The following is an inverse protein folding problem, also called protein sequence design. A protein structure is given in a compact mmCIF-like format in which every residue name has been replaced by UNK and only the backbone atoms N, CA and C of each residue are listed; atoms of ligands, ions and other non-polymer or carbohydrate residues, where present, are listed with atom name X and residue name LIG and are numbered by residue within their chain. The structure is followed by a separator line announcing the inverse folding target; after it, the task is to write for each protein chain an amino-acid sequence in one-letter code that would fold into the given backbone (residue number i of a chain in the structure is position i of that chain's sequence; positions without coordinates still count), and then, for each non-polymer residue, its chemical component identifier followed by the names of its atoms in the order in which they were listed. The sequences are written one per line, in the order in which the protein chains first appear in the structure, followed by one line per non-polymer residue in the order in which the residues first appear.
data_IF_894279762472
#
_entry.id   IF_894279762472
#
_cell.length_a   1.000
_cell.length_b   1.000
_cell.length_c   1.000
_cell.angle_alpha   90.00
_cell.angle_beta   90.00
_cell.angle_gamma   90.00
#
_symmetry.space_group_name_H-M   'P 1'
#
loop_
_entity.id
_entity.type
_entity.pdbx_description
1 polymer ?
#
# COMPACT_ATOMS: atom_id res chain seq x y z
N UNK A 1 -6.38 11.72 -4.15
CA UNK A 1 -5.67 11.62 -2.54
C UNK A 1 -4.74 10.59 -1.88
N UNK A 2 -5.20 9.49 -2.28
CA UNK A 2 -4.40 8.29 -1.98
C UNK A 2 -2.92 8.39 -2.15
N UNK A 3 -2.61 8.26 -3.81
CA UNK A 3 -1.49 7.97 -3.97
C UNK A 3 -0.40 9.48 -3.45
N UNK A 4 -1.30 10.41 -3.81
CA UNK A 4 -0.51 11.67 -3.38
C UNK A 4 0.32 11.52 -2.32
N UNK A 5 -0.58 11.18 -0.70
CA UNK A 5 -0.27 11.15 0.32
C UNK A 5 0.74 10.45 0.58
N UNK A 6 0.67 9.17 0.04
CA UNK A 6 1.47 7.65 0.25
C UNK A 6 2.47 7.72 -0.71
N UNK A 7 2.98 8.45 -2.24
CA UNK A 7 3.86 7.92 -2.62
C UNK A 7 4.12 9.49 -2.81
N UNK A 8 3.99 10.59 -2.86
CA UNK A 8 4.57 12.24 -2.55
C UNK A 8 5.58 12.46 -1.49
N UNK A 9 4.01 12.29 -0.29
CA UNK A 9 4.51 12.75 0.89
C UNK A 9 5.90 11.81 1.79
N UNK A 10 4.69 10.28 1.88
CA UNK A 10 5.37 9.62 2.76
C UNK A 10 6.64 9.04 2.56
N UNK A 11 6.42 8.82 0.88
CA UNK A 11 7.81 7.74 0.60
C UNK A 11 8.79 8.95 0.05
N UNK A 12 8.40 9.77 -0.04
CA UNK A 12 9.49 10.94 -0.44
C UNK A 12 10.04 11.22 0.82
N UNK A 13 9.75 11.50 1.73
CA UNK A 13 10.33 11.81 3.30
C UNK A 13 11.06 10.84 3.85
N UNK A 14 10.52 8.88 3.41
CA UNK A 14 11.26 8.00 3.96
C UNK A 14 12.66 7.89 2.83
N UNK A 15 12.33 7.84 1.75
CA UNK A 15 13.68 7.96 0.88
C UNK A 15 15.30 9.09 1.18
N UNK A 16 14.16 10.33 1.54
CA UNK A 16 14.80 11.35 1.80
C UNK A 16 15.77 11.29 3.44
N UNK A 17 15.35 10.46 4.05
CA UNK A 17 15.72 9.93 4.99
C UNK A 17 17.22 9.35 5.54
N UNK A 18 16.53 8.50 4.42
CA UNK A 18 17.38 7.03 4.14
C UNK A 18 18.98 8.02 3.31
N UNK A 19 18.46 8.65 2.49
CA UNK A 19 19.71 9.10 1.63
C UNK A 19 20.57 10.51 2.67
N UNK A 20 20.15 11.18 3.48
CA UNK A 20 20.46 12.05 3.78
C UNK A 20 21.89 11.34 5.60
N UNK A 21 21.23 10.34 5.36
CA UNK A 21 21.69 9.81 6.43
C UNK A 21 23.30 8.72 6.31
N UNK A 22 22.98 8.51 5.02
CA UNK A 22 24.48 7.68 4.23
C UNK A 22 24.21 6.20 4.58
N UNK A 23 22.70 5.31 5.04
CA UNK A 23 23.16 4.25 5.85
C UNK A 23 22.79 3.18 4.48
N UNK A 24 22.66 3.61 3.12
CA UNK A 24 22.48 2.82 2.04
C UNK A 24 23.84 2.34 1.61
N UNK A 25 24.63 3.16 2.17
CA UNK A 25 26.07 2.54 1.46
C UNK A 25 26.81 1.67 2.85
N UNK A 26 26.53 1.92 3.69
CA UNK A 26 27.51 1.56 5.16
C UNK A 26 26.30 0.08 5.59
N UNK A 27 25.56 -0.47 5.22
CA UNK A 27 24.92 -1.38 5.70
C UNK A 27 24.75 -2.57 4.56
N UNK A 28 24.18 -3.49 5.14
CA UNK A 28 23.03 -4.57 3.78
C UNK A 28 21.28 -4.87 4.03
N UNK A 29 21.58 -3.86 5.03
CA UNK A 29 20.04 -3.93 5.40
C UNK A 29 19.03 -3.63 4.68
N UNK A 30 17.76 -4.32 4.45
CA UNK A 30 16.50 -3.98 3.68
C UNK A 30 15.14 -3.62 4.27
N UNK A 31 14.42 -3.17 3.57
CA UNK A 31 13.24 -2.92 4.01
C UNK A 31 12.91 -1.98 5.04
N UNK A 32 11.91 -2.18 6.07
CA UNK A 32 11.72 -1.27 7.17
C UNK A 32 13.21 -1.43 8.43
N UNK A 33 13.52 -2.52 8.27
CA UNK A 33 15.48 -2.23 8.82
C UNK A 33 15.56 -1.60 8.53
N UNK A 34 16.18 -0.80 6.71
CA UNK A 34 16.94 0.03 6.27
C UNK A 34 16.05 1.56 6.76
N UNK A 35 15.22 1.58 7.05
CA UNK A 35 14.28 2.71 7.66
C UNK A 35 14.48 3.02 8.90
N UNK A 36 14.39 1.77 9.66
CA UNK A 36 14.81 2.03 11.13
C UNK A 36 16.16 2.58 11.37
N UNK A 37 17.16 2.09 10.44
CA UNK A 37 18.43 2.66 10.81
C UNK A 37 18.48 4.31 10.19
N UNK A 38 18.20 4.29 9.23
CA UNK A 38 18.14 5.85 8.67
C UNK A 38 17.65 6.53 9.72
N UNK A 39 16.30 6.21 10.53
CA UNK A 39 15.81 6.99 11.26
C UNK A 39 16.51 7.09 12.90
N UNK A 40 17.11 6.20 13.35
CA UNK A 40 18.26 5.64 14.14
C UNK A 40 18.98 7.18 13.91
N UNK A 41 19.57 7.07 12.72
CA UNK A 41 21.02 7.66 12.67
C UNK A 41 20.42 9.39 12.20
N UNK A 42 19.79 9.51 11.94
CA UNK A 42 18.80 11.06 11.83
C UNK A 42 18.58 11.61 13.27
N UNK A 43 18.10 10.89 13.90
CA UNK A 43 17.56 10.84 15.23
C UNK A 43 19.05 11.27 16.45
N UNK A 44 20.22 11.76 15.48
CA UNK A 44 21.09 11.70 16.39
C UNK A 44 21.40 12.20 18.30
N UNK A 45 20.34 13.09 18.36
CA UNK A 45 19.89 13.05 19.31
C UNK A 45 19.43 12.55 20.56
N UNK A 46 18.21 11.50 19.85
CA UNK A 46 17.65 10.46 20.37
C UNK A 46 17.54 8.82 19.40
N UNK A 47 18.50 8.18 19.35
CA UNK A 47 18.48 7.34 18.35
C UNK A 47 17.42 6.14 18.50
N UNK A 48 17.54 6.31 19.74
CA UNK A 48 15.79 4.78 20.28
C UNK A 48 14.78 5.38 19.86
N UNK A 49 14.74 6.86 20.53
CA UNK A 49 13.62 7.60 19.97
C UNK A 49 12.91 7.11 18.07
N UNK A 50 14.45 7.37 17.28
CA UNK A 50 13.92 7.33 16.01
C UNK A 50 13.69 5.99 16.07
N UNK A 51 14.20 5.17 16.30
CA UNK A 51 14.16 3.38 16.21
C UNK A 51 12.93 3.22 16.39
N UNK A 52 12.07 3.71 17.95
CA UNK A 52 10.99 3.08 18.18
C UNK A 52 9.67 3.68 17.41
N UNK A 53 9.54 4.95 16.99
CA UNK A 53 9.08 5.35 16.10
C UNK A 53 8.67 4.71 14.32
N UNK A 54 9.81 4.26 13.63
CA UNK A 54 9.63 3.27 12.79
C UNK A 54 9.20 2.25 13.21
N UNK A 55 9.47 1.40 14.26
CA UNK A 55 8.65 0.22 14.41
C UNK A 55 6.97 0.63 14.86
N UNK A 56 6.60 1.49 15.47
CA UNK A 56 5.01 1.97 15.49
C UNK A 56 4.46 2.02 14.15
N UNK A 57 5.26 2.59 13.50
CA UNK A 57 5.19 3.42 12.13
C UNK A 57 4.54 1.95 10.95
N UNK A 58 5.64 1.22 11.10
CA UNK A 58 5.70 -0.05 10.38
C UNK A 58 4.75 -1.32 10.52
N UNK A 59 4.40 -1.21 11.62
CA UNK A 59 3.24 -2.15 12.68
C UNK A 59 1.66 -1.79 12.51
N UNK A 60 1.60 -0.25 12.10
CA UNK A 60 0.45 0.38 11.87
C UNK A 60 0.07 0.16 10.57
N UNK A 61 1.22 0.39 9.69
CA UNK A 61 0.75 0.39 8.47
C UNK A 61 0.93 -0.78 7.86
N UNK A 62 1.96 -1.92 8.50
CA UNK A 62 1.31 -3.12 7.87
C UNK A 62 -0.51 -3.81 8.42
N UNK A 63 -0.43 -3.02 9.64
CA UNK A 63 -2.25 -3.54 9.95
C UNK A 63 -2.79 -2.78 9.23
N UNK A 64 -3.31 -1.72 9.17
CA UNK A 64 -4.18 -0.73 7.80
C UNK A 64 -4.04 -1.53 6.92
N UNK A 65 -3.10 -1.85 6.38
CA UNK A 65 -2.98 -2.78 4.47
C UNK A 65 -2.87 -3.54 4.79
N UNK A 66 -3.31 -4.57 5.48
CA UNK A 66 -4.06 -5.89 6.08
C UNK A 66 -5.55 -6.12 5.80
N UNK A 67 -6.41 -4.84 6.60
CA UNK A 67 -7.51 -5.07 6.96
C UNK A 67 -7.82 -4.37 5.32
N UNK A 68 -7.00 -3.29 4.87
CA UNK A 68 -7.34 -3.22 3.36
C UNK A 68 -7.54 -4.27 2.05
N UNK A 69 -6.93 -4.64 2.38
CA UNK A 69 -6.66 -5.84 1.27
C UNK A 69 -7.55 -7.27 1.39
N UNK A 70 -7.78 -7.22 3.10
CA UNK A 70 -8.91 -8.39 3.16
C UNK A 70 -10.41 -7.94 2.87
N UNK A 71 -10.84 -6.53 2.80
CA UNK A 71 -12.00 -6.12 2.41
C UNK A 71 -11.92 -5.68 1.13
N UNK A 72 -11.01 -5.11 0.27
CA UNK A 72 -10.96 -5.81 -1.38
C UNK A 72 -11.07 -7.06 -1.78
N UNK A 73 -10.44 -7.98 -1.43
CA UNK A 73 -10.28 -9.57 -1.38
C UNK A 73 -12.06 -10.00 -0.88
N UNK A 74 -13.05 -9.47 -0.19
CA UNK A 74 -13.98 -9.72 0.03
C UNK A 74 -14.90 -8.90 -0.78
N UNK A 75 -14.50 -8.10 -1.69
CA UNK A 75 -15.55 -7.36 -2.63
C UNK A 75 -15.06 -8.28 -3.95
N UNK A 76 -14.58 -8.85 -3.97
CA UNK A 76 -13.58 -9.59 -4.74
C UNK A 76 -14.50 -10.88 -5.25
N UNK A 77 -14.35 -11.37 -3.98
CA UNK A 77 -14.50 -12.80 -3.78
C UNK A 77 -16.34 -12.92 -3.74
N UNK A 78 -17.26 -11.73 -3.39
CA UNK A 78 -18.45 -11.63 -3.69
C UNK A 78 -18.93 -11.23 -5.31
N UNK A 79 -18.33 -10.71 -5.76
CA UNK A 79 -18.46 -10.54 -7.74
C UNK A 79 -18.44 -12.07 -7.86
N UNK A 80 -17.28 -12.59 -7.54
CA UNK A 80 -16.73 -14.31 -8.49
C UNK A 80 -18.12 -15.00 -7.78
N UNK A 81 -18.11 -15.46 -6.89
CA UNK A 81 -18.96 -16.72 -6.45
C UNK A 81 -20.04 -16.07 -5.37
N UNK A 82 -20.40 -14.88 -5.12
CA UNK A 82 -21.44 -14.43 -4.22
C UNK A 82 -21.57 -14.20 -2.63
N UNK A 83 -22.16 -13.48 -1.56
CA UNK A 83 -21.76 -13.41 -0.14
C UNK A 83 -21.16 -14.71 0.19
N UNK A 84 -22.03 -15.72 0.00
CA UNK A 84 -21.68 -16.78 0.55
C UNK A 84 -20.02 -17.22 1.07
N UNK A 85 -19.72 -16.63 0.03
CA UNK A 85 -18.21 -17.23 -0.40
C UNK A 85 -17.05 -16.18 0.89
N UNK A 86 -17.50 -15.00 1.52
CA UNK A 86 -16.95 -14.52 1.91
C UNK A 86 -16.08 -14.88 3.36
N UNK A 87 -17.13 -15.93 3.90
CA UNK A 87 -16.58 -16.21 5.55
C UNK A 87 -15.46 -17.06 5.20
N UNK A 88 -15.50 -18.04 3.92
CA UNK A 88 -14.25 -18.78 3.61
C UNK A 88 -13.21 -18.14 3.17
N UNK A 89 -13.08 -16.99 2.55
CA UNK A 89 -12.26 -16.58 1.86
C UNK A 89 -11.29 -15.70 3.28
N UNK A 90 -12.03 -14.97 4.12
CA UNK A 90 -11.44 -14.56 5.41
C UNK A 90 -10.78 -15.49 6.30
N UNK A 91 -11.26 -16.90 6.22
CA UNK A 91 -10.45 -18.20 7.06
C UNK A 91 -8.80 -17.99 6.22
N UNK A 92 -9.20 -18.07 4.63
CA UNK A 92 -8.03 -18.35 3.76
C UNK A 92 -6.87 -17.26 4.07
N UNK A 93 -7.52 -16.04 3.52
CA UNK A 93 -6.79 -14.56 3.97
C UNK A 93 -5.76 -14.44 5.53
N UNK A 94 -6.99 -14.95 6.48
CA UNK A 94 -5.92 -15.10 7.39
C UNK A 94 -4.68 -15.94 7.94
N UNK A 95 -4.94 -17.23 7.04
CA UNK A 95 -4.05 -18.11 6.79
C UNK A 95 -3.07 -17.68 6.25
N UNK A 96 -2.89 -17.28 5.01
CA UNK A 96 -1.90 -16.43 3.95
C UNK A 96 -1.30 -15.92 4.94
N UNK A 97 -1.86 -15.05 5.49
CA UNK A 97 -1.38 -13.61 5.93
C UNK A 97 -0.26 -14.19 7.30
N UNK A 98 -0.60 -15.14 7.81
CA UNK A 98 0.94 -15.86 8.81
C UNK A 98 1.61 -16.65 7.73
N UNK A 99 1.29 -16.98 6.65
CA UNK A 99 2.16 -17.24 6.05
C UNK A 99 3.14 -16.94 5.32
N UNK A 100 2.58 -15.85 4.80
CA UNK A 100 3.77 -14.17 4.82
C UNK A 100 4.62 -13.84 5.60
N UNK A 101 4.50 -13.90 6.99
CA UNK A 101 5.37 -13.85 7.94
C UNK A 101 6.09 -15.03 8.21
N UNK A 102 6.29 -16.01 7.39
CA UNK A 102 7.22 -17.47 7.75
C UNK A 102 8.10 -17.69 6.30
N UNK A 103 7.90 -17.51 5.41
CA UNK A 103 8.06 -17.42 4.01
C UNK A 103 9.06 -16.02 4.02
N UNK A 104 9.71 -16.78 3.11
CA UNK A 104 11.40 -15.73 2.57
C UNK A 104 10.29 -14.40 1.74
N UNK A 105 11.15 -13.31 2.35
CA UNK A 105 10.73 -11.95 1.83
C UNK A 105 10.77 -12.09 0.43
N UNK A 106 11.93 -12.09 -0.65
CA UNK A 106 12.35 -12.10 -1.85
C UNK A 106 10.87 -13.47 -2.56
N UNK A 107 10.60 -14.55 -2.10
CA UNK A 107 9.41 -15.52 -2.43
C UNK A 107 8.23 -14.33 -2.47
N UNK A 108 7.89 -13.58 -1.07
CA UNK A 108 6.56 -13.00 -1.27
C UNK A 108 6.24 -11.66 -2.11
N UNK A 109 7.61 -10.99 -2.40
CA UNK A 109 8.13 -10.07 -3.26
C UNK A 109 7.18 -10.58 -4.51
N UNK A 110 8.35 -11.55 -5.10
CA UNK A 110 7.68 -11.88 -6.46
C UNK A 110 6.37 -12.78 -6.60
N UNK A 111 5.90 -12.98 -5.55
CA UNK A 111 4.84 -13.42 -5.71
C UNK A 111 3.82 -12.81 -5.84
N UNK A 112 3.89 -11.52 -5.49
CA UNK A 112 2.86 -10.12 -5.07
C UNK A 112 2.93 -9.37 -6.66
N UNK A 113 4.51 -9.08 -7.09
CA UNK A 113 4.31 -8.47 -7.98
C UNK A 113 3.71 -9.10 -9.55
N UNK A 114 3.43 -10.82 -9.54
CA UNK A 114 3.20 -11.69 -10.21
C UNK A 114 1.59 -11.46 -10.51
N UNK A 115 1.26 -11.33 -9.04
CA UNK A 115 -0.17 -11.38 -8.95
C UNK A 115 -0.87 -9.99 -9.27
N UNK A 116 -0.20 -9.29 -8.33
CA UNK A 116 -0.44 -7.42 -9.13
C UNK A 116 -0.29 -7.52 -10.70
N UNK A 117 0.73 -7.67 -11.17
CA UNK A 117 0.58 -7.74 -12.67
C UNK A 117 -0.39 -8.18 -13.44
N UNK A 118 -0.84 -9.49 -13.10
CA UNK A 118 -2.48 -10.49 -13.45
C UNK A 118 -3.51 -9.19 -13.10
N UNK A 119 -3.39 -8.84 -12.01
CA UNK A 119 -4.45 -8.03 -11.72
C UNK A 119 -4.49 -6.82 -12.68
N UNK A 120 -3.40 -6.43 -12.76
CA UNK A 120 -3.16 -5.19 -13.51
C UNK A 120 -3.37 -4.80 -14.53
N UNK A 121 -3.25 -5.83 -15.56
CA UNK A 121 -3.20 -6.02 -17.15
C UNK A 121 -4.63 -5.93 -17.19
N UNK A 122 -5.44 -6.60 -16.99
CA UNK A 122 -7.30 -6.43 -17.79
C UNK A 122 -7.57 -5.40 -17.27
N UNK A 123 -7.20 -4.87 -15.69
CA UNK A 123 -7.93 -3.33 -15.32
C UNK A 123 -7.42 -1.86 -16.43
N UNK A 124 -6.45 -2.03 -16.83
CA UNK A 124 -5.71 -0.97 -17.66
C UNK A 124 -6.04 -0.90 -19.05
N UNK A 125 -6.74 -2.62 -19.63
CA UNK A 125 -7.13 -2.54 -20.54
C UNK A 125 -8.76 -2.11 -21.19
N UNK A 126 -9.48 -2.34 -19.54
CA UNK A 126 -10.93 -1.88 -19.29
C UNK A 126 -10.61 -0.11 -19.61
N UNK A 127 -10.09 0.56 -18.82
CA UNK A 127 -9.80 2.04 -18.85
C UNK A 127 -9.08 2.40 -19.84
N UNK A 128 -8.80 1.36 -20.64
CA UNK A 128 -8.29 2.49 -22.06
C UNK A 128 -9.70 2.62 -22.93
N UNK A 129 -10.32 1.18 -22.76
CA UNK A 129 -11.91 1.45 -23.76
C UNK A 129 -12.62 2.11 -23.27
N UNK A 130 -12.48 2.48 -21.70
CA UNK A 130 -13.58 3.17 -20.90
C UNK A 130 -13.08 4.59 -21.40
N UNK A 131 -12.60 5.36 -21.57
CA UNK A 131 -11.40 6.44 -21.71
C UNK A 131 -12.32 7.67 -22.16
N UNK A 132 -13.07 6.96 -23.42
CA UNK A 132 -13.91 8.32 -23.93
C UNK A 132 -15.32 8.39 -23.02
N UNK A 133 -15.54 7.16 -22.43
CA UNK A 133 -16.73 7.36 -21.74
C UNK A 133 -16.55 8.23 -20.40
N UNK A 134 -15.31 7.80 -19.92
CA UNK A 134 -14.45 8.50 -18.66
C UNK A 134 -14.51 10.36 -19.05
N UNK A 135 -14.06 10.44 -19.72
CA UNK A 135 -13.93 11.91 -20.74
C UNK A 135 -15.71 12.41 -20.56
N UNK A 136 -16.53 12.04 -20.78
CA UNK A 136 -17.73 12.65 -20.90
C UNK A 136 -18.20 12.65 -19.66
N UNK A 137 -18.19 11.76 -19.14
CA UNK A 137 -18.98 11.67 -17.51
C UNK A 137 -17.98 12.98 -16.46
N UNK A 138 -16.60 13.07 -17.04
CA UNK A 138 -15.73 13.86 -16.49
C UNK A 138 -16.23 15.76 -16.75
N UNK A 139 -16.38 15.52 -17.85
CA UNK A 139 -16.41 16.99 -18.45
C UNK A 139 -17.86 17.40 -17.86
N UNK A 140 -18.92 16.48 -18.11
CA UNK A 140 -20.24 16.49 -17.83
C UNK A 140 -20.14 17.46 -16.06
N UNK A 141 -19.46 16.33 -15.42
CA UNK A 141 -19.48 16.28 -13.92
C UNK A 141 -18.68 18.14 -13.19
N UNK A 142 -17.82 18.23 -14.61
CA UNK A 142 -17.25 19.68 -14.12
C UNK A 142 -17.87 21.29 -14.91
N UNK A 143 -18.64 20.87 -15.48
CA UNK A 143 -19.85 21.36 -16.36
C UNK A 143 -21.01 22.15 -15.53
N UNK A 144 -21.47 21.32 -14.25
CA UNK A 144 -22.64 21.34 -13.60
C UNK A 144 -21.62 22.21 -12.28
N UNK A 145 -22.82 23.42 -11.88
CA UNK A 145 -22.90 24.25 -10.49
C UNK A 145 -22.33 23.36 -9.20
N UNK A 146 -21.26 23.11 -8.78
CA UNK A 146 -21.09 22.67 -8.00
C UNK A 146 -21.16 23.23 -6.43
N UNK A 147 -22.89 23.26 -6.13
CA UNK A 147 -22.99 23.84 -4.78
C UNK A 147 -22.76 22.96 -3.67
N UNK A 148 -22.01 23.95 -3.09
CA UNK A 148 -21.89 23.35 -1.62
C UNK A 148 -22.56 23.10 -0.70
N UNK A 149 -22.72 22.04 -0.27
CA UNK A 149 -24.06 21.20 0.86
C UNK A 149 -23.47 22.78 2.25
N UNK A 150 -24.57 23.02 2.26
CA UNK A 150 -24.99 24.26 3.66
C UNK A 150 -25.38 23.06 4.78
N UNK A 151 -24.49 23.05 5.57
CA UNK A 151 -24.82 22.34 6.99
C UNK A 151 -25.70 22.93 7.56
#
# INVERSE_FOLDING_TARGET
MGPFIDTIIVCTMTGLAILSTGVLQSTDLTGAQLTREAFRNGFAFAPEIGSFIVNIAVLLFAYTTMVAWSYYGDRSIEYLVGPQAIKPYRWVYVFFTFLGAVLPLTFVWNFGDIALSLMTIPNLIGVLFLTVALKKITSEYFSREHVPYKA
#
